data_IF_947654792683
#
_entry.id   IF_947654792683
#
_cell.length_a   1.000
_cell.length_b   1.000
_cell.length_c   1.000
_cell.angle_alpha   90.00
_cell.angle_beta   90.00
_cell.angle_gamma   90.00
#
_symmetry.space_group_name_H-M   'P 1'
#
loop_
_entity.id
_entity.type
_entity.pdbx_description
1 polymer ?
#
# COMPACT_ATOMS: atom_id res chain seq x y z
N UNK A 1 30.42 -1.99 -28.21
CA UNK A 1 29.32 -1.67 -26.58
C UNK A 1 29.41 0.03 -26.41
N UNK A 2 28.24 0.58 -26.59
CA UNK A 2 27.90 1.52 -25.83
C UNK A 2 27.97 1.45 -24.59
N UNK A 3 28.89 2.53 -23.24
CA UNK A 3 28.70 2.02 -22.21
C UNK A 3 27.01 2.18 -21.74
N UNK A 4 26.92 1.36 -20.91
CA UNK A 4 25.59 1.83 -20.22
C UNK A 4 26.19 2.56 -19.36
N UNK A 5 25.18 3.64 -19.12
CA UNK A 5 25.70 4.77 -17.92
C UNK A 5 24.57 4.38 -16.24
N UNK A 6 25.63 4.84 -15.60
CA UNK A 6 25.01 4.51 -14.48
C UNK A 6 23.69 5.03 -13.92
N UNK A 7 22.54 4.24 -14.14
CA UNK A 7 21.39 4.94 -13.58
C UNK A 7 20.76 4.47 -12.17
N UNK A 8 20.29 5.29 -11.57
CA UNK A 8 19.91 5.07 -10.35
C UNK A 8 18.48 5.73 -9.95
N UNK A 9 17.73 4.85 -9.06
CA UNK A 9 16.64 5.58 -8.80
C UNK A 9 16.48 6.21 -7.01
N UNK A 10 16.34 7.42 -6.54
CA UNK A 10 15.34 7.28 -5.30
C UNK A 10 14.38 7.55 -5.24
N UNK A 11 13.46 6.52 -4.56
CA UNK A 11 11.54 6.44 -4.40
C UNK A 11 12.05 6.54 -2.50
N UNK A 12 10.97 7.46 -2.30
CA UNK A 12 10.27 7.97 -1.33
C UNK A 12 8.75 7.25 -1.52
N UNK A 13 8.56 6.23 0.09
CA UNK A 13 6.87 5.84 0.10
C UNK A 13 6.49 5.47 1.21
N UNK A 14 5.02 5.47 0.93
CA UNK A 14 4.16 5.25 1.88
C UNK A 14 3.33 3.75 1.71
N UNK A 15 3.98 2.90 2.71
CA UNK A 15 3.78 1.48 3.05
C UNK A 15 2.54 1.31 3.69
N UNK A 16 0.98 0.88 3.13
CA UNK A 16 0.15 0.28 3.69
C UNK A 16 0.43 -0.95 4.75
N UNK A 17 0.80 -1.62 5.75
CA UNK A 17 0.51 -2.58 5.99
C UNK A 17 -0.71 -3.43 6.06
N UNK A 18 -1.62 -4.01 5.60
CA UNK A 18 -2.43 -4.80 6.08
C UNK A 18 -2.25 -6.06 6.19
N UNK A 19 -2.54 -6.58 7.90
CA UNK A 19 -2.60 -7.88 7.82
C UNK A 19 -3.59 -8.64 7.22
N UNK A 20 -3.40 -9.66 6.08
CA UNK A 20 -4.10 -10.11 5.39
C UNK A 20 -3.65 -11.75 5.30
N UNK A 21 -4.76 -12.86 6.37
CA UNK A 21 -4.95 -14.30 6.35
C UNK A 21 -5.34 -14.98 5.15
N UNK A 22 -5.09 -16.31 4.63
CA UNK A 22 -5.29 -16.37 3.71
C UNK A 22 -7.44 -16.22 3.79
N UNK A 23 -7.80 -16.55 2.78
CA UNK A 23 -9.42 -16.10 2.09
C UNK A 23 -9.54 -14.55 2.20
N UNK A 24 -9.81 -13.36 1.15
CA UNK A 24 -10.60 -12.39 1.36
C UNK A 24 -11.79 -12.57 1.93
N UNK A 25 -12.03 -13.11 3.40
CA UNK A 25 -13.43 -13.25 4.24
C UNK A 25 -13.84 -11.97 4.60
N UNK A 26 -14.96 -11.90 3.27
CA UNK A 26 -16.10 -10.82 3.28
C UNK A 26 -17.10 -10.93 4.63
N UNK A 27 -16.82 -12.11 4.78
CA UNK A 27 -17.17 -12.25 6.46
C UNK A 27 -16.55 -11.32 7.41
N UNK A 28 -15.57 -11.36 7.39
CA UNK A 28 -14.55 -10.46 8.89
C UNK A 28 -15.58 -9.16 8.85
N UNK A 29 -15.63 -8.07 7.57
CA UNK A 29 -16.71 -7.32 7.53
C UNK A 29 -17.75 -7.60 8.28
N UNK A 30 -18.64 -8.60 7.45
CA UNK A 30 -19.93 -8.77 8.06
C UNK A 30 -19.92 -8.67 9.83
N UNK A 31 -19.19 -9.15 10.41
CA UNK A 31 -19.56 -9.37 12.12
C UNK A 31 -19.06 -8.34 12.19
N UNK A 32 -17.86 -7.24 11.89
CA UNK A 32 -17.98 -6.34 12.40
C UNK A 32 -19.19 -5.40 12.27
N UNK A 33 -19.65 -5.81 11.12
CA UNK A 33 -21.54 -4.82 11.21
C UNK A 33 -22.05 -5.34 11.61
N UNK A 34 -22.43 -6.19 12.10
CA UNK A 34 -23.10 -7.36 13.10
C UNK A 34 -22.80 -6.65 14.57
N UNK A 35 -21.64 -6.72 15.14
CA UNK A 35 -21.39 -6.18 16.62
C UNK A 35 -21.80 -4.89 16.51
N UNK A 36 -21.57 -4.05 15.43
CA UNK A 36 -21.79 -2.76 15.58
C UNK A 36 -23.26 -2.27 15.37
N UNK A 37 -23.53 -3.19 14.70
CA UNK A 37 -25.60 -3.35 14.86
C UNK A 37 -25.84 -3.45 16.26
N UNK A 38 -25.35 -4.26 17.16
CA UNK A 38 -25.34 -5.23 17.99
C UNK A 38 -25.48 -3.91 19.23
N UNK A 39 -24.23 -3.23 18.94
CA UNK A 39 -23.80 -2.65 20.25
C UNK A 39 -24.83 -1.09 20.14
N UNK A 40 -24.82 -0.68 19.10
CA UNK A 40 -25.32 0.30 18.56
C UNK A 40 -27.03 0.80 18.95
N UNK A 41 -27.72 -0.65 18.92
CA UNK A 41 -28.98 -0.53 18.62
C UNK A 41 -29.80 -0.35 17.48
N UNK A 42 -29.00 0.08 16.82
CA UNK A 42 -29.39 0.62 15.19
C UNK A 42 -28.66 -0.08 14.32
N UNK A 43 -29.19 0.04 12.82
CA UNK A 43 -28.48 -0.52 11.28
C UNK A 43 -27.37 0.14 11.13
N UNK A 44 -26.41 -1.03 10.72
CA UNK A 44 -25.19 -0.41 10.48
C UNK A 44 -24.83 1.04 9.44
N UNK A 45 -25.95 1.00 8.74
CA UNK A 45 -25.40 1.95 7.77
C UNK A 45 -25.77 3.71 9.15
N UNK A 46 -26.41 3.09 9.83
CA UNK A 46 -26.76 4.89 11.16
C UNK A 46 -25.65 4.79 11.90
N UNK A 47 -24.54 4.23 12.01
CA UNK A 47 -23.04 4.34 12.95
C UNK A 47 -22.09 4.70 11.59
N UNK A 48 -22.27 4.09 10.25
CA UNK A 48 -21.44 4.83 9.61
C UNK A 48 -22.12 5.66 8.42
N UNK A 49 -23.02 6.29 8.89
CA UNK A 49 -23.37 8.30 8.32
C UNK A 49 -23.01 8.51 9.74
N UNK A 50 -23.51 8.37 10.94
CA UNK A 50 -23.45 9.12 12.15
C UNK A 50 -21.64 9.34 12.62
N UNK A 51 -20.75 8.64 12.30
CA UNK A 51 -19.45 8.27 12.69
C UNK A 51 -18.49 8.56 11.48
N UNK A 52 -18.68 8.59 10.01
CA UNK A 52 -17.70 8.32 8.79
C UNK A 52 -18.31 9.51 8.43
N UNK A 53 -20.33 9.73 7.66
CA UNK A 53 -20.28 10.67 7.12
C UNK A 53 -20.19 12.36 7.37
N UNK A 54 -21.41 12.17 8.57
CA UNK A 54 -21.34 13.19 9.73
C UNK A 54 -20.27 14.24 9.98
N UNK A 55 -19.26 13.41 10.78
CA UNK A 55 -18.19 14.52 10.70
C UNK A 55 -17.02 15.10 9.60
N UNK A 56 -17.34 14.68 8.40
CA UNK A 56 -16.51 14.95 6.82
C UNK A 56 -17.61 15.97 6.67
N UNK A 57 -19.19 16.04 6.87
CA UNK A 57 -19.95 16.60 6.55
C UNK A 57 -20.53 15.96 4.85
N UNK A 58 -20.20 14.51 4.90
CA UNK A 58 -20.32 13.83 3.56
C UNK A 58 -21.44 13.05 3.89
N UNK A 59 -22.66 13.77 3.49
CA UNK A 59 -24.25 13.20 3.35
C UNK A 59 -24.61 12.07 2.82
N UNK A 60 -23.96 11.97 1.63
CA UNK A 60 -24.17 11.29 1.00
C UNK A 60 -23.69 9.54 0.78
N UNK A 61 -22.59 9.48 2.16
CA UNK A 61 -22.36 8.45 2.20
C UNK A 61 -23.29 7.39 3.26
N UNK A 62 -23.38 6.18 2.48
CA UNK A 62 -24.43 5.43 2.81
C UNK A 62 -23.82 3.96 2.79
N UNK A 63 -24.87 3.19 3.00
CA UNK A 63 -24.55 1.61 3.12
C UNK A 63 -25.88 1.25 1.92
N UNK A 64 -25.74 0.59 1.03
CA UNK A 64 -26.82 0.02 -0.02
C UNK A 64 -28.22 -0.71 0.96
N UNK A 65 -28.60 -1.05 1.84
CA UNK A 65 -29.55 -1.65 2.38
C UNK A 65 -29.83 -1.47 3.79
N UNK A 66 -30.99 -2.09 4.45
CA UNK A 66 -31.43 -1.82 5.93
C UNK A 66 -30.99 -2.94 6.34
N UNK A 67 -30.93 -4.31 5.86
CA UNK A 67 -31.18 -5.61 6.44
C UNK A 67 -29.51 -6.63 6.27
N UNK A 68 -28.24 -5.70 5.25
CA UNK A 68 -27.53 -6.33 5.06
C UNK A 68 -26.28 -6.00 5.28
N UNK A 69 -25.62 -7.34 5.76
CA UNK A 69 -24.34 -8.16 6.45
C UNK A 69 -23.31 -7.31 5.30
N UNK A 70 -22.38 -6.09 6.22
CA UNK A 70 -21.18 -5.66 5.62
C UNK A 70 -20.11 -6.18 4.40
N UNK A 71 -20.52 -6.74 3.47
CA UNK A 71 -19.84 -7.98 2.40
C UNK A 71 -19.02 -6.82 1.46
N UNK A 72 -17.75 -6.55 2.32
CA UNK A 72 -16.40 -6.09 1.24
C UNK A 72 -16.73 -4.72 1.01
N UNK A 73 -17.53 -4.00 2.15
CA UNK A 73 -17.35 -2.89 2.40
C UNK A 73 -18.03 -1.91 1.14
N UNK A 74 -19.13 -2.35 0.43
CA UNK A 74 -19.87 -1.49 -0.33
C UNK A 74 -20.56 -0.29 0.26
N UNK A 75 -20.01 0.65 -0.26
CA UNK A 75 -20.36 1.93 0.64
C UNK A 75 -20.95 2.87 -0.94
N UNK A 76 -22.48 3.71 -0.54
CA UNK A 76 -22.42 4.26 -1.61
C UNK A 76 -22.04 5.79 -1.60
N UNK A 77 -21.76 6.67 -2.27
CA UNK A 77 -20.80 8.17 -2.11
C UNK A 77 -20.86 8.75 -3.56
N UNK A 78 -21.47 10.13 -3.26
CA UNK A 78 -21.01 10.91 -4.70
C UNK A 78 -19.13 11.13 -4.22
N UNK A 79 -18.33 11.33 -5.58
CA UNK A 79 -17.02 11.78 -5.53
C UNK A 79 -17.08 13.07 -4.65
N UNK A 80 -17.34 13.76 -4.55
CA UNK A 80 -17.65 14.87 -3.69
C UNK A 80 -17.58 14.94 -2.02
N UNK A 81 -18.14 13.86 -1.71
CA UNK A 81 -18.45 13.35 -0.51
C UNK A 81 -17.20 12.62 -0.33
N UNK A 82 -16.71 11.47 -1.01
CA UNK A 82 -15.44 10.72 -1.23
C UNK A 82 -14.22 11.60 -0.53
N UNK A 83 -14.16 13.26 -1.16
CA UNK A 83 -13.21 13.90 -1.13
C UNK A 83 -12.99 14.30 0.40
N UNK A 84 -14.73 14.70 0.77
CA UNK A 84 -14.41 15.49 2.00
C UNK A 84 -14.57 14.32 3.23
N UNK A 85 -14.22 12.81 2.93
CA UNK A 85 -13.95 11.86 3.74
C UNK A 85 -12.44 11.86 3.66
N UNK A 86 -12.17 11.89 2.51
CA UNK A 86 -10.24 11.88 2.77
C UNK A 86 -9.95 13.03 3.39
N UNK A 87 -10.40 13.82 3.46
CA UNK A 87 -9.69 15.43 4.04
C UNK A 87 -10.43 14.94 4.92
N UNK A 88 -11.28 14.79 5.68
CA UNK A 88 -10.82 14.10 7.65
C UNK A 88 -10.44 13.15 7.59
N UNK A 89 -9.82 12.22 7.06
CA UNK A 89 -8.87 11.57 7.11
C UNK A 89 -7.31 12.58 7.64
N UNK A 90 -7.26 13.54 6.47
CA UNK A 90 -5.95 13.82 6.63
C UNK A 90 -5.58 15.51 8.00
N UNK A 91 -7.48 15.04 8.11
CA UNK A 91 -7.24 16.46 9.42
C UNK A 91 -7.68 15.89 10.90
N UNK A 92 -7.39 14.36 10.77
CA UNK A 92 -7.44 13.99 11.69
C UNK A 92 -8.96 14.18 12.74
N UNK A 93 -9.87 14.14 11.74
CA UNK A 93 -11.55 14.25 12.02
C UNK A 93 -11.73 12.84 12.80
N UNK A 94 -11.43 11.62 12.57
CA UNK A 94 -12.03 10.31 12.90
C UNK A 94 -10.63 9.45 13.55
N UNK A 95 -9.59 10.05 13.46
CA UNK A 95 -8.23 9.48 14.30
C UNK A 95 -7.21 9.97 14.79
N UNK A 96 -7.10 10.38 16.06
CA UNK A 96 -6.21 11.12 16.28
C UNK A 96 -4.71 10.50 15.62
N UNK A 97 -3.85 11.47 15.70
CA UNK A 97 -2.49 11.57 15.35
C UNK A 97 -1.68 10.47 16.00
N UNK A 98 -1.93 10.47 17.27
CA UNK A 98 -1.46 9.40 18.09
C UNK A 98 -1.89 7.98 17.71
N UNK A 99 -3.19 7.60 17.55
CA UNK A 99 -4.16 6.21 17.13
C UNK A 99 -3.25 6.15 15.86
N UNK A 100 -3.52 6.93 14.70
CA UNK A 100 -2.44 6.58 13.48
C UNK A 100 -1.00 6.64 13.37
N UNK A 101 -0.27 6.34 14.70
CA UNK A 101 1.14 6.02 14.75
C UNK A 101 1.46 4.76 15.47
N UNK A 102 0.78 3.62 14.72
CA UNK A 102 1.39 3.06 13.73
C UNK A 102 1.89 3.18 12.64
N UNK A 103 3.00 4.09 12.11
CA UNK A 103 3.33 4.88 11.54
C UNK A 103 2.73 4.02 9.94
N UNK A 104 2.16 4.55 9.26
CA UNK A 104 2.52 3.77 7.54
C UNK A 104 3.80 4.62 7.23
N UNK A 105 4.79 3.02 7.36
CA UNK A 105 5.93 3.00 7.38
C UNK A 105 6.69 3.96 6.19
N UNK A 106 7.06 5.11 6.55
CA UNK A 106 7.71 6.02 5.72
C UNK A 106 9.03 5.24 5.03
N UNK A 107 9.43 4.66 4.40
CA UNK A 107 10.82 4.32 3.75
C UNK A 107 11.21 4.93 2.20
N UNK A 108 12.49 4.36 2.63
CA UNK A 108 13.21 5.00 1.71
C UNK A 108 13.99 3.57 0.71
N UNK A 109 13.62 3.82 -0.63
CA UNK A 109 14.31 2.93 -1.52
C UNK A 109 15.46 3.34 -2.63
N UNK A 110 16.51 2.20 -2.85
CA UNK A 110 17.54 2.93 -3.83
C UNK A 110 18.32 2.12 -4.18
N UNK A 111 17.71 2.08 -6.08
CA UNK A 111 17.88 1.08 -6.52
C UNK A 111 19.16 1.05 -7.89
N UNK A 112 19.56 0.41 -8.22
CA UNK A 112 20.61 0.55 -9.26
C UNK A 112 20.94 -0.45 -10.38
N UNK A 113 20.65 -0.12 -11.43
CA UNK A 113 20.89 -1.04 -12.81
C UNK A 113 22.13 -1.71 -13.04
N UNK A 114 21.97 -3.00 -12.63
CA UNK A 114 23.74 -3.76 -13.19
C UNK A 114 23.30 -3.81 -14.04
N UNK A 115 22.48 -4.34 -15.00
CA UNK A 115 21.72 -4.27 -16.35
C UNK A 115 20.95 -4.09 -16.52
N UNK A 116 20.21 -4.00 -18.00
CA UNK A 116 18.79 -3.29 -18.39
C UNK A 116 17.85 -4.13 -17.87
N UNK A 117 18.07 -5.51 -17.15
CA UNK A 117 16.91 -6.19 -17.13
C UNK A 117 16.91 -6.46 -15.33
N UNK A 118 18.18 -5.79 -14.70
CA UNK A 118 18.40 -6.32 -13.63
C UNK A 118 19.14 -5.07 -12.56
N UNK A 119 18.22 -4.72 -11.58
CA UNK A 119 18.67 -4.06 -10.53
C UNK A 119 18.90 -4.73 -9.15
N UNK A 120 19.89 -3.90 -8.10
CA UNK A 120 20.02 -3.72 -7.15
C UNK A 120 19.16 -2.87 -6.41
N UNK A 121 18.46 -3.32 -5.10
CA UNK A 121 17.51 -2.73 -4.26
C UNK A 121 18.02 -3.06 -2.87
N UNK A 122 17.94 -1.60 -2.15
CA UNK A 122 18.12 -1.39 -1.00
C UNK A 122 17.00 -0.80 -0.60
N UNK A 123 16.44 -1.23 0.77
CA UNK A 123 15.45 -0.32 1.22
C UNK A 123 15.60 0.19 3.41
N UNK A 124 15.10 1.18 3.22
CA UNK A 124 15.20 1.37 4.35
C UNK A 124 14.45 1.98 5.43
N UNK A 125 13.68 2.09 6.16
CA UNK A 125 12.15 2.69 7.31
C UNK A 125 12.83 2.45 8.57
N UNK A 126 12.01 2.82 9.64
CA UNK A 126 12.08 3.05 10.30
C UNK A 126 12.39 1.46 10.97
N UNK A 127 11.47 0.45 10.48
CA UNK A 127 11.24 -0.42 11.17
C UNK A 127 11.49 -1.83 10.75
N UNK A 128 11.87 -1.49 9.23
CA UNK A 128 12.10 -2.17 8.03
C UNK A 128 13.47 -2.44 7.40
N UNK A 129 13.93 -2.89 7.08
CA UNK A 129 15.38 -3.40 5.85
C UNK A 129 15.76 -4.10 5.24
N UNK A 130 15.82 -4.49 4.05
CA UNK A 130 15.84 -5.20 3.34
C UNK A 130 16.67 -5.24 2.05
N UNK A 131 17.13 -5.88 1.42
CA UNK A 131 18.43 -6.28 0.18
C UNK A 131 17.97 -7.07 -0.42
N UNK A 132 17.88 -6.90 -2.02
CA UNK A 132 16.99 -8.11 -2.92
C UNK A 132 17.83 -7.18 -4.26
N UNK A 133 17.68 -8.32 -5.34
CA UNK A 133 17.51 -7.80 -6.76
C UNK A 133 15.84 -8.06 -7.43
N UNK A 134 15.68 -7.14 -8.17
CA UNK A 134 14.94 -7.09 -9.25
C UNK A 134 15.23 -7.35 -10.40
N UNK A 135 13.85 -8.07 -11.26
CA UNK A 135 13.90 -9.01 -12.66
C UNK A 135 13.20 -8.15 -13.57
N UNK A 136 13.03 -6.88 -14.38
CA UNK A 136 12.50 -6.58 -15.02
C UNK A 136 11.75 -7.26 -16.16
N UNK A 137 10.65 -7.24 -16.74
CA UNK A 137 10.26 -8.62 -17.87
C UNK A 137 10.72 -7.66 -19.24
N UNK A 138 10.95 -6.32 -19.10
CA UNK A 138 11.19 -6.05 -20.35
C UNK A 138 12.80 -5.51 -20.58
N UNK A 139 13.13 -5.71 -21.90
CA UNK A 139 14.65 -6.30 -22.32
C UNK A 139 15.26 -4.26 -22.28
N UNK A 140 14.44 -3.38 -22.42
CA UNK A 140 15.36 -1.87 -22.64
C UNK A 140 14.29 -1.19 -21.51
N UNK A 141 14.03 -1.87 -19.93
CA UNK A 141 13.55 -1.51 -19.05
C UNK A 141 13.44 -0.25 -18.39
N UNK A 142 15.18 0.51 -18.88
CA UNK A 142 15.85 1.41 -18.49
C UNK A 142 15.27 2.91 -19.42
N UNK A 143 14.49 2.90 -20.08
CA UNK A 143 13.59 3.84 -20.72
C UNK A 143 12.62 4.01 -20.87
N UNK A 144 11.78 3.21 -20.34
CA UNK A 144 10.49 1.98 -20.48
C UNK A 144 9.58 3.34 -19.87
N UNK A 145 8.33 4.09 -20.33
CA UNK A 145 7.36 4.49 -19.66
C UNK A 145 6.67 3.56 -18.70
N UNK A 146 6.44 2.30 -18.96
CA UNK A 146 6.17 1.48 -18.31
C UNK A 146 7.14 0.13 -18.20
N UNK A 147 7.29 -0.33 -16.91
CA UNK A 147 8.16 -1.30 -16.71
C UNK A 147 7.94 -2.11 -15.52
N UNK A 148 7.10 -3.50 -15.89
CA UNK A 148 6.99 -4.25 -14.76
C UNK A 148 7.75 -5.13 -14.24
N UNK A 149 7.97 -5.44 -13.09
CA UNK A 149 9.24 -6.27 -12.66
C UNK A 149 8.75 -7.43 -11.44
N UNK A 150 9.32 -8.68 -11.50
CA UNK A 150 9.14 -8.73 -10.28
C UNK A 150 10.92 -9.22 -9.26
N UNK A 151 11.23 -9.42 -8.01
CA UNK A 151 12.49 -9.62 -7.51
C UNK A 151 12.07 -10.20 -6.43
N UNK A 152 13.18 -10.57 -5.56
CA UNK A 152 13.45 -11.54 -4.45
C UNK A 152 14.30 -10.14 -3.23
N UNK A 153 14.33 -10.61 -1.95
CA UNK A 153 14.37 -9.72 -1.42
C UNK A 153 14.71 -10.35 -0.02
N UNK A 154 16.02 -10.25 0.97
CA UNK A 154 15.89 -10.74 2.99
C UNK A 154 16.17 -9.00 3.07
N UNK A 155 15.84 -9.31 3.98
CA UNK A 155 15.80 -8.21 5.25
C UNK A 155 15.10 -8.83 6.56
N UNK A 156 15.02 -7.64 7.46
CA UNK A 156 14.30 -7.39 8.75
C UNK A 156 13.35 -6.25 8.44
N UNK A 157 12.30 -7.32 9.32
CA UNK A 157 11.04 -6.59 9.79
C UNK A 157 11.34 -6.27 11.26
N UNK A 158 10.83 -5.40 11.99
CA UNK A 158 10.53 -5.04 13.62
C UNK A 158 11.75 -5.86 14.66
N UNK A 159 13.30 -6.31 13.77
CA UNK A 159 14.44 -7.19 13.85
C UNK A 159 14.01 -9.18 13.39
N UNK A 160 13.30 -8.98 13.17
CA UNK A 160 12.83 -10.17 12.90
C UNK A 160 13.06 -10.65 11.31
N UNK A 161 13.96 -11.87 11.10
CA UNK A 161 13.97 -12.06 9.14
C UNK A 161 13.22 -12.77 8.23
N UNK A 162 12.79 -11.49 7.70
CA UNK A 162 11.90 -11.60 6.13
C UNK A 162 12.35 -12.05 4.92
N UNK A 163 11.83 -13.08 4.33
CA UNK A 163 11.94 -13.10 3.07
C UNK A 163 10.72 -12.50 1.69
N UNK A 164 10.94 -11.75 1.05
CA UNK A 164 9.83 -11.12 0.16
C UNK A 164 10.23 -11.34 -1.46
N UNK A 165 8.82 -11.88 -1.99
CA UNK A 165 8.83 -11.60 -3.16
C UNK A 165 7.94 -10.45 -3.48
N UNK A 166 8.75 -9.36 -4.02
CA UNK A 166 7.86 -8.08 -4.72
C UNK A 166 7.06 -8.75 -6.34
N UNK A 167 6.41 -7.70 -6.76
CA UNK A 167 5.40 -7.60 -7.93
C UNK A 167 5.06 -6.37 -8.12
N UNK A 168 6.09 -5.72 -9.03
CA UNK A 168 5.65 -4.19 -9.21
C UNK A 168 5.32 -4.29 -10.72
N UNK A 169 4.54 -2.96 -10.46
CA UNK A 169 4.79 -2.02 -12.54
C UNK A 169 4.61 -0.31 -11.58
N UNK A 170 5.65 0.30 -12.31
CA UNK A 170 6.95 1.56 -12.21
C UNK A 170 6.15 2.17 -13.69
N UNK A 171 5.75 3.68 -13.75
CA UNK A 171 5.32 4.65 -14.63
C UNK A 171 7.04 4.88 -14.57
N UNK A 172 7.26 5.74 -15.30
CA UNK A 172 8.36 6.70 -15.88
C UNK A 172 7.83 7.81 -16.58
N UNK A 173 7.89 9.26 -15.96
CA UNK A 173 7.94 10.07 -16.82
C UNK A 173 9.06 10.39 -17.59
N UNK A 174 9.08 11.21 -18.54
CA UNK A 174 10.39 11.89 -19.16
C UNK A 174 11.17 12.31 -18.49
N UNK A 175 10.78 12.89 -17.94
CA UNK A 175 11.79 13.87 -16.67
C UNK A 175 12.23 13.28 -15.89
N UNK A 176 12.40 12.20 -15.39
CA UNK A 176 13.08 10.65 -14.38
C UNK A 176 11.70 10.66 -13.17
N UNK A 177 10.71 11.49 -13.15
CA UNK A 177 9.60 11.44 -12.07
C UNK A 177 9.32 9.74 -11.90
N UNK A 178 9.27 9.16 -11.19
CA UNK A 178 8.71 7.73 -11.15
C UNK A 178 7.15 7.73 -10.34
N UNK A 179 6.08 6.70 -10.46
CA UNK A 179 5.41 6.15 -9.74
C UNK A 179 5.01 4.98 -9.60
N UNK A 180 5.11 3.86 -8.70
CA UNK A 180 4.93 2.70 -8.76
C UNK A 180 3.88 1.83 -7.60
N UNK A 181 3.40 0.60 -8.03
CA UNK A 181 2.40 0.33 -6.88
C UNK A 181 2.91 -1.15 -6.99
N UNK A 182 3.07 -1.50 -5.74
CA UNK A 182 4.08 -2.44 -5.41
C UNK A 182 3.13 -4.10 -4.56
N UNK A 183 3.33 -4.94 -4.81
CA UNK A 183 2.52 -5.59 -3.76
C UNK A 183 3.68 -6.91 -3.62
N UNK A 184 3.47 -7.50 -2.59
CA UNK A 184 4.77 -8.31 -1.96
C UNK A 184 4.17 -9.20 -1.24
N UNK A 185 4.80 -10.42 -1.13
CA UNK A 185 4.27 -11.63 -0.42
C UNK A 185 5.60 -11.52 0.53
N UNK A 186 5.59 -11.49 2.29
CA UNK A 186 6.60 -11.41 3.08
C UNK A 186 6.67 -12.12 3.92
N UNK A 187 7.74 -13.23 3.76
CA UNK A 187 7.79 -14.69 4.52
C UNK A 187 8.37 -14.34 5.41
N UNK A 188 8.23 -14.47 7.29
CA UNK A 188 8.79 -14.71 7.97
C UNK A 188 9.31 -15.79 8.47
N UNK A 189 10.83 -15.57 8.65
CA UNK A 189 11.38 -16.74 8.81
C UNK A 189 11.20 -17.62 10.18
N UNK A 190 11.24 -16.69 11.60
CA UNK A 190 11.04 -17.29 12.73
C UNK A 190 9.48 -17.80 12.82
N UNK A 191 8.81 -17.15 12.39
CA UNK A 191 6.92 -18.12 12.52
C UNK A 191 6.83 -18.58 11.27
N UNK A 192 6.85 -18.61 10.49
CA UNK A 192 6.22 -19.58 9.35
C UNK A 192 5.00 -18.99 8.76
N UNK A 193 4.94 -17.65 8.92
CA UNK A 193 4.47 -16.66 8.62
C UNK A 193 4.00 -16.03 7.28
N UNK A 194 3.37 -16.09 6.70
CA UNK A 194 2.87 -15.43 5.44
C UNK A 194 1.96 -14.14 5.67
N UNK A 195 3.05 -12.36 5.05
CA UNK A 195 1.69 -11.22 4.62
C UNK A 195 1.78 -10.91 3.61
N UNK A 196 0.75 -9.96 3.53
CA UNK A 196 1.09 -9.29 1.82
C UNK A 196 1.35 -8.23 2.33
N UNK A 197 1.68 -7.05 1.26
CA UNK A 197 2.43 -5.56 1.47
C UNK A 197 2.31 -5.48 0.13
N UNK A 198 0.81 -3.88 0.30
CA UNK A 198 1.02 -3.19 -0.86
C UNK A 198 1.29 -1.77 -0.46
N UNK A 199 2.34 -1.53 -1.99
CA UNK A 199 2.97 0.04 -1.69
C UNK A 199 2.60 0.90 -2.58
N UNK A 200 2.50 1.77 -2.22
CA UNK A 200 2.31 2.52 -3.20
C UNK A 200 3.75 3.98 -3.24
N UNK A 201 4.50 4.12 -4.15
CA UNK A 201 5.86 4.97 -4.09
C UNK A 201 5.97 5.90 -5.45
N UNK A 202 6.26 6.96 -4.65
CA UNK A 202 6.67 8.08 -5.55
C UNK A 202 8.17 8.32 -5.87
N UNK A 203 9.20 8.52 -6.99
CA UNK A 203 10.60 8.55 -6.70
C UNK A 203 10.92 9.27 -8.04
N UNK A 204 12.19 9.02 -8.23
CA UNK A 204 13.06 10.25 -9.29
C UNK A 204 14.46 9.22 -10.13
N UNK A 205 14.56 8.73 -10.90
CA UNK A 205 15.36 8.51 -11.81
C UNK A 205 16.57 9.46 -11.74
N UNK A 206 17.43 9.41 -11.79
CA UNK A 206 18.84 10.06 -12.17
C UNK A 206 19.55 9.15 -13.45
N UNK A 207 20.55 9.62 -14.63
CA UNK A 207 21.70 9.62 -15.15
C UNK A 207 22.97 10.23 -14.78
N UNK A 208 24.20 9.34 -14.20
CA UNK A 208 25.36 9.50 -14.05
C UNK A 208 26.31 9.73 -15.15
#
# INVERSE_FOLDING_TARGET
MQGFGDIWNLNFYVQVQEPVGPERNNQGFRIVGEILTDITGSSYNKPVKDYIGDPAGANTFSVPNLLFEAHGGLFYSSIHDMALFARGIINNTYVDDTTLADPALIMVRVDYFVVPRVDLEANIGFKYSSLGTKFHIRRTASDQVFSPFVGTMIGLERGMGVFQVPAEVQFICHKGFSVSANISELIYLEYSRFEWLFEVSLGYRFNL
#
